data_IF_805971432389
#
_entry.id   IF_805971432389
#
_cell.length_a   1.000
_cell.length_b   1.000
_cell.length_c   1.000
_cell.angle_alpha   90.00
_cell.angle_beta   90.00
_cell.angle_gamma   90.00
#
_symmetry.space_group_name_H-M   'P 1'
#
loop_
_entity.id
_entity.type
_entity.pdbx_description
1 polymer ?
#
# COMPACT_ATOMS: atom_id res chain seq x y z
N UNK A 1 -37.28 -0.62 81.74
CA UNK A 1 -37.15 -1.92 81.12
C UNK A 1 -37.21 -1.83 79.62
N UNK A 2 -36.43 -1.77 78.92
CA UNK A 2 -35.66 -2.37 78.39
C UNK A 2 -36.14 -3.58 77.92
N UNK A 3 -36.07 -4.23 76.51
CA UNK A 3 -35.89 -5.07 75.88
C UNK A 3 -37.31 -5.27 75.43
N UNK A 4 -37.61 -4.90 73.90
CA UNK A 4 -38.39 -5.24 72.56
C UNK A 4 -38.07 -4.62 70.85
N UNK A 5 -37.08 -3.78 71.03
CA UNK A 5 -36.73 -3.29 69.73
C UNK A 5 -35.80 -4.21 68.94
N UNK A 6 -35.58 -5.46 68.96
CA UNK A 6 -34.33 -6.48 68.60
C UNK A 6 -35.54 -7.47 67.90
N UNK A 7 -36.41 -7.37 67.36
CA UNK A 7 -37.10 -8.32 65.94
C UNK A 7 -37.57 -7.69 64.83
N UNK A 8 -37.00 -6.98 64.44
CA UNK A 8 -37.10 -6.44 62.65
C UNK A 8 -35.62 -6.05 62.36
N UNK A 9 -34.33 -6.87 62.91
CA UNK A 9 -33.20 -7.09 62.29
C UNK A 9 -33.22 -8.31 61.37
N UNK A 10 -34.27 -9.63 61.62
CA UNK A 10 -34.26 -10.45 61.08
C UNK A 10 -34.65 -10.99 59.81
N UNK A 11 -34.89 -10.33 59.07
CA UNK A 11 -34.48 -10.39 57.08
C UNK A 11 -32.68 -10.43 57.28
N UNK A 12 -31.89 -11.39 57.90
CA UNK A 12 -31.39 -12.68 57.45
C UNK A 12 -31.87 -12.90 55.99
N UNK A 13 -30.45 -12.40 55.18
CA UNK A 13 -29.58 -12.51 54.75
C UNK A 13 -30.04 -13.96 54.39
N UNK A 14 -31.22 -14.15 53.15
CA UNK A 14 -31.45 -15.00 52.43
C UNK A 14 -30.18 -15.76 50.87
N UNK A 15 -29.91 -16.73 51.54
CA UNK A 15 -29.23 -17.33 50.54
C UNK A 15 -27.94 -16.82 49.70
N UNK A 16 -26.54 -16.41 50.30
CA UNK A 16 -25.67 -16.43 49.19
C UNK A 16 -24.67 -17.59 49.60
N UNK A 17 -25.03 -18.54 49.44
CA UNK A 17 -24.40 -20.19 49.68
C UNK A 17 -25.30 -21.39 48.73
N UNK A 18 -25.11 -20.70 47.21
CA UNK A 18 -25.34 -22.17 46.16
C UNK A 18 -24.47 -21.21 44.98
N UNK A 19 -23.73 -21.31 44.83
CA UNK A 19 -22.40 -20.48 43.12
C UNK A 19 -21.75 -21.27 43.54
N UNK A 20 -20.92 -21.54 44.73
CA UNK A 20 -19.35 -21.81 44.41
C UNK A 20 -19.48 -23.78 44.15
N UNK A 21 -20.51 -24.49 44.16
CA UNK A 21 -20.43 -25.80 43.84
C UNK A 21 -21.12 -26.30 42.39
N UNK A 22 -21.16 -24.72 41.41
CA UNK A 22 -21.63 -25.20 40.05
C UNK A 22 -20.22 -24.07 39.31
N UNK A 23 -19.58 -23.62 40.19
CA UNK A 23 -18.22 -22.78 39.78
C UNK A 23 -17.42 -23.83 38.59
N UNK A 24 -17.23 -25.32 38.87
CA UNK A 24 -16.22 -26.02 38.33
C UNK A 24 -17.16 -26.60 37.30
N UNK A 25 -18.54 -26.89 37.36
CA UNK A 25 -19.20 -27.18 36.42
C UNK A 25 -19.65 -26.04 34.55
N UNK A 26 -19.50 -25.17 35.29
CA UNK A 26 -19.56 -23.46 34.59
C UNK A 26 -18.35 -23.63 33.73
N UNK A 27 -17.47 -23.59 33.86
CA UNK A 27 -15.97 -23.41 33.82
C UNK A 27 -15.76 -24.53 32.92
N UNK A 28 -16.02 -26.11 32.94
CA UNK A 28 -16.11 -27.00 32.12
C UNK A 28 -17.04 -26.72 30.95
N UNK A 29 -18.37 -25.97 31.14
CA UNK A 29 -18.83 -25.59 30.11
C UNK A 29 -18.32 -24.83 29.05
N UNK A 30 -17.65 -23.64 29.57
CA UNK A 30 -17.55 -22.74 28.73
C UNK A 30 -15.99 -22.99 28.31
N UNK A 31 -15.22 -23.86 28.80
CA UNK A 31 -14.05 -24.27 28.72
C UNK A 31 -14.08 -25.68 27.20
N UNK A 32 -15.83 -26.02 27.08
CA UNK A 32 -15.64 -26.81 26.04
C UNK A 32 -16.67 -26.24 24.58
N UNK A 33 -17.23 -25.34 25.12
CA UNK A 33 -17.95 -24.19 24.38
C UNK A 33 -17.12 -23.68 23.39
N UNK A 34 -16.12 -22.75 24.28
CA UNK A 34 -14.88 -22.09 23.72
C UNK A 34 -15.48 -21.31 22.96
N UNK A 35 -16.55 -20.50 23.20
CA UNK A 35 -17.13 -19.15 22.84
C UNK A 35 -16.47 -18.15 23.21
N UNK A 36 -16.59 -16.60 22.34
CA UNK A 36 -16.78 -15.63 23.43
C UNK A 36 -17.90 -15.58 24.46
N UNK A 37 -18.98 -15.47 24.28
CA UNK A 37 -20.32 -16.03 24.73
C UNK A 37 -20.93 -16.88 25.77
N UNK A 38 -20.10 -18.19 25.26
CA UNK A 38 -19.90 -18.79 26.98
C UNK A 38 -18.88 -18.82 27.94
N UNK A 39 -17.57 -17.45 27.61
CA UNK A 39 -16.81 -17.04 28.92
C UNK A 39 -17.21 -16.17 29.25
N UNK A 40 -18.19 -14.85 28.26
CA UNK A 40 -18.59 -13.98 28.96
C UNK A 40 -20.05 -14.24 29.63
N UNK A 41 -21.02 -15.53 29.87
CA UNK A 41 -21.93 -16.18 30.56
C UNK A 41 -20.95 -16.77 31.58
N UNK A 42 -20.22 -16.62 32.02
CA UNK A 42 -18.81 -17.83 33.01
C UNK A 42 -18.52 -16.52 33.84
N UNK A 43 -18.05 -15.29 33.17
CA UNK A 43 -17.35 -14.06 33.58
C UNK A 43 -18.96 -13.35 34.49
N UNK A 44 -19.85 -13.23 34.27
CA UNK A 44 -21.34 -13.09 34.82
C UNK A 44 -21.71 -13.25 35.92
N UNK A 45 -21.52 -14.76 36.12
CA UNK A 45 -22.08 -15.52 37.07
C UNK A 45 -20.62 -15.60 37.84
N UNK A 46 -19.32 -15.38 37.99
CA UNK A 46 -18.51 -16.10 38.82
C UNK A 46 -16.82 -14.53 38.21
N UNK A 47 -17.54 -13.31 37.90
CA UNK A 47 -16.59 -12.14 37.85
C UNK A 47 -15.35 -12.55 38.92
N UNK A 48 -15.16 -13.04 39.87
CA UNK A 48 -13.88 -13.66 40.96
C UNK A 48 -13.52 -14.67 41.03
N UNK A 49 -13.98 -15.91 39.94
CA UNK A 49 -14.08 -17.19 40.26
C UNK A 49 -12.70 -17.62 40.05
N UNK A 50 -12.12 -18.58 40.23
CA UNK A 50 -10.99 -19.35 40.52
C UNK A 50 -10.59 -19.33 38.87
N UNK A 51 -11.08 -19.16 37.58
CA UNK A 51 -11.10 -19.58 36.42
C UNK A 51 -10.91 -17.98 36.02
N UNK A 52 -11.69 -16.81 36.51
CA UNK A 52 -12.16 -15.65 36.01
C UNK A 52 -10.92 -14.77 35.68
N UNK A 53 -9.64 -14.95 35.60
CA UNK A 53 -8.35 -14.65 34.63
C UNK A 53 -8.33 -15.46 33.49
N UNK A 54 -8.50 -16.80 33.28
CA UNK A 54 -8.36 -17.39 32.50
C UNK A 54 -9.39 -17.24 31.23
N UNK A 55 -10.37 -17.31 31.38
CA UNK A 55 -11.71 -16.98 30.96
C UNK A 55 -11.81 -15.44 30.09
N UNK A 56 -11.21 -14.50 30.77
CA UNK A 56 -11.07 -13.21 29.95
C UNK A 56 -10.25 -13.77 29.40
N UNK A 57 -8.83 -13.76 29.60
CA UNK A 57 -7.63 -14.11 28.53
C UNK A 57 -8.24 -14.94 27.59
N UNK A 58 -9.24 -16.12 27.88
CA UNK A 58 -9.51 -16.65 26.60
C UNK A 58 -10.84 -16.14 25.86
N UNK A 59 -11.54 -15.50 26.25
CA UNK A 59 -12.43 -14.73 25.78
C UNK A 59 -11.92 -13.62 24.76
N UNK A 60 -10.88 -12.76 24.77
CA UNK A 60 -10.11 -11.42 24.72
C UNK A 60 -9.55 -12.49 23.36
N UNK A 61 -8.69 -13.14 23.31
CA UNK A 61 -7.65 -14.06 22.19
C UNK A 61 -9.35 -14.34 21.25
N UNK A 62 -10.51 -14.95 21.37
CA UNK A 62 -11.49 -15.69 20.49
C UNK A 62 -11.97 -14.20 20.02
N UNK A 63 -12.34 -13.40 20.56
CA UNK A 63 -12.99 -11.91 20.09
C UNK A 63 -11.72 -11.53 18.94
N UNK A 64 -10.70 -11.33 19.54
CA UNK A 64 -9.23 -10.59 18.71
C UNK A 64 -9.30 -11.59 17.44
N UNK A 65 -9.25 -13.24 17.52
CA UNK A 65 -9.11 -13.71 16.29
C UNK A 65 -10.78 -13.17 15.17
N UNK A 66 -11.57 -13.21 16.10
CA UNK A 66 -12.87 -12.87 15.14
C UNK A 66 -12.81 -11.52 14.16
N UNK A 67 -12.53 -10.81 15.10
CA UNK A 67 -12.15 -9.48 14.33
C UNK A 67 -10.72 -9.09 13.35
N UNK A 68 -9.90 -10.28 13.56
CA UNK A 68 -8.89 -10.21 12.57
C UNK A 68 -9.61 -11.14 11.25
N UNK A 69 -10.32 -11.92 11.46
CA UNK A 69 -10.96 -13.16 10.54
C UNK A 69 -12.11 -11.71 9.39
N UNK A 70 -13.15 -11.03 10.35
CA UNK A 70 -13.60 -10.20 9.86
C UNK A 70 -12.82 -8.58 8.90
N UNK A 71 -11.75 -8.80 9.61
CA UNK A 71 -10.72 -8.10 9.29
C UNK A 71 -10.55 -8.27 7.41
N UNK A 72 -9.90 -9.51 7.67
CA UNK A 72 -9.36 -10.31 6.60
C UNK A 72 -10.16 -10.52 5.49
N UNK A 73 -11.57 -10.58 5.83
CA UNK A 73 -13.06 -10.93 5.18
C UNK A 73 -13.62 -9.84 4.36
N UNK A 74 -13.19 -8.51 4.75
CA UNK A 74 -13.68 -7.32 4.15
C UNK A 74 -12.42 -6.79 3.56
N UNK A 75 -11.20 -6.97 3.68
CA UNK A 75 -10.18 -6.78 3.21
C UNK A 75 -9.98 -5.48 3.00
N UNK A 76 -9.91 -4.45 3.36
CA UNK A 76 -9.78 -3.09 3.17
C UNK A 76 -9.34 -2.00 4.33
N UNK A 77 -8.71 -1.15 4.09
CA UNK A 77 -7.76 -0.19 4.89
C UNK A 77 -8.95 0.17 6.33
N UNK A 78 -10.10 0.78 6.02
CA UNK A 78 -11.06 0.64 7.14
C UNK A 78 -11.30 -0.37 8.40
N UNK A 79 -10.99 -1.54 7.69
CA UNK A 79 -11.61 -2.78 8.57
C UNK A 79 -10.20 -3.14 9.32
N UNK A 80 -9.36 -2.91 8.34
CA UNK A 80 -7.77 -3.22 9.13
C UNK A 80 -7.19 -1.97 10.40
N UNK A 81 -8.09 -0.61 9.89
CA UNK A 81 -8.31 0.34 10.94
C UNK A 81 -9.08 0.16 11.86
N UNK A 82 -9.81 -0.45 12.28
CA UNK A 82 -10.99 -0.92 12.89
C UNK A 82 -10.47 -1.91 13.94
N UNK A 83 -10.10 -3.04 13.50
CA UNK A 83 -8.91 -3.90 14.01
C UNK A 83 -8.14 -3.61 14.90
N UNK A 84 -7.14 -2.54 14.48
CA UNK A 84 -6.34 -1.77 15.32
C UNK A 84 -6.59 -1.39 16.23
N UNK A 85 -8.13 -0.08 16.04
CA UNK A 85 -8.27 0.43 17.26
C UNK A 85 -8.63 -0.11 18.63
N UNK A 86 -8.43 -1.34 18.88
CA UNK A 86 -9.10 -2.35 19.89
C UNK A 86 -7.66 -3.42 19.86
N UNK A 87 -7.19 -3.51 19.12
CA UNK A 87 -5.90 -4.86 19.13
C UNK A 87 -4.40 -4.40 18.45
N UNK A 88 -4.22 -3.00 19.08
CA UNK A 88 -3.07 -2.42 18.75
C UNK A 88 -1.29 -3.16 19.12
N UNK A 89 -1.46 -3.84 19.80
CA UNK A 89 0.07 -4.67 20.03
C UNK A 89 -0.39 -6.46 19.84
N UNK A 90 -1.94 -6.82 19.69
CA UNK A 90 -2.12 -7.99 19.12
C UNK A 90 -1.35 -8.32 17.97
N UNK A 91 -1.62 -10.23 18.22
CA UNK A 91 -0.85 -11.05 17.28
C UNK A 91 -0.94 -10.14 15.79
N UNK A 92 -1.94 -9.77 15.15
CA UNK A 92 -1.95 -9.10 13.50
C UNK A 92 -2.01 -7.72 13.55
N UNK A 93 -1.26 -7.07 14.65
CA UNK A 93 -1.03 -5.67 14.85
C UNK A 93 -0.27 -4.85 13.87
N UNK A 94 1.09 -5.91 13.56
CA UNK A 94 2.00 -6.27 12.59
C UNK A 94 1.29 -5.99 10.85
N UNK A 95 1.18 -6.89 10.90
CA UNK A 95 0.28 -7.37 9.43
C UNK A 95 -0.90 -6.22 8.82
N UNK A 96 -2.15 -5.93 10.10
CA UNK A 96 -2.86 -4.93 9.92
C UNK A 96 -2.29 -3.83 9.60
N UNK A 97 -1.23 -3.25 10.14
CA UNK A 97 -0.32 -1.80 9.50
C UNK A 97 0.18 -2.09 8.25
N UNK A 98 0.75 -3.08 7.81
CA UNK A 98 1.47 -3.23 6.90
C UNK A 98 0.64 -3.32 5.41
N UNK A 99 -0.72 -4.07 5.96
CA UNK A 99 -2.12 -3.67 5.02
C UNK A 99 -2.27 -2.56 4.44
N UNK A 100 -2.56 -1.83 6.03
CA UNK A 100 -3.03 -0.38 5.38
C UNK A 100 -1.98 0.73 4.91
N UNK A 101 -0.91 0.09 5.07
CA UNK A 101 0.58 0.72 4.36
C UNK A 101 0.44 0.63 2.94
N UNK A 102 0.24 -0.47 2.59
CA UNK A 102 0.37 -0.93 1.36
C UNK A 102 -1.12 -0.54 0.50
N UNK A 103 -2.18 -0.46 0.89
CA UNK A 103 -3.69 -0.20 0.19
C UNK A 103 -3.25 1.88 0.54
N UNK A 104 -2.93 1.84 1.25
CA UNK A 104 -3.15 3.34 1.48
C UNK A 104 -2.10 4.17 -0.23
N UNK A 105 -1.02 3.42 0.28
CA UNK A 105 0.28 3.65 -1.22
C UNK A 105 -0.38 3.23 -2.51
N UNK A 106 -0.90 2.29 -2.53
CA UNK A 106 -1.71 1.87 -3.66
C UNK A 106 -2.55 3.08 -3.80
N UNK A 107 -3.43 3.36 -3.47
CA UNK A 107 -4.97 4.94 -3.66
C UNK A 107 -3.81 6.12 -3.89
N UNK A 108 -2.88 6.41 -3.00
CA UNK A 108 -1.82 7.69 -3.11
C UNK A 108 -1.15 7.65 -4.59
N UNK A 109 -0.94 6.31 -5.08
CA UNK A 109 -0.07 6.03 -6.31
C UNK A 109 -1.25 6.46 -7.71
N UNK A 110 -1.87 5.60 -7.49
CA UNK A 110 -3.34 5.92 -8.16
C UNK A 110 -3.62 7.67 -8.30
N UNK A 111 -3.58 8.48 -7.71
CA UNK A 111 -3.86 10.11 -7.53
C UNK A 111 -2.93 10.73 -8.21
N UNK A 112 -1.65 10.02 -7.94
CA UNK A 112 -0.30 10.68 -8.39
C UNK A 112 -0.51 10.33 -9.78
N UNK A 113 -0.34 8.91 -10.44
CA UNK A 113 -0.50 9.02 -12.00
C UNK A 113 -1.76 9.69 -12.45
N UNK A 114 -2.88 9.53 -12.21
CA UNK A 114 -3.93 10.35 -12.36
C UNK A 114 -3.83 11.99 -12.38
N UNK A 115 -2.87 12.53 -11.59
CA UNK A 115 -2.90 14.07 -11.50
C UNK A 115 -1.73 13.92 -12.67
N UNK A 116 -0.90 13.05 -12.55
CA UNK A 116 0.46 12.49 -13.72
C UNK A 116 1.28 14.09 -13.56
N UNK A 117 1.55 14.81 -12.30
CA UNK A 117 2.68 16.14 -12.06
C UNK A 117 3.81 15.61 -11.43
N UNK A 118 4.70 16.35 -11.67
CA UNK A 118 5.96 16.75 -10.65
C UNK A 118 5.76 16.80 -9.27
N UNK A 119 4.74 17.46 -8.99
CA UNK A 119 4.36 17.58 -7.89
C UNK A 119 4.01 16.39 -6.87
N UNK A 120 2.69 15.57 -7.77
CA UNK A 120 2.05 14.49 -7.38
C UNK A 120 3.03 13.44 -7.02
N UNK A 121 4.03 13.02 -7.91
CA UNK A 121 4.70 12.05 -7.68
C UNK A 121 6.05 12.41 -6.86
N UNK A 122 6.29 13.62 -6.61
CA UNK A 122 6.99 13.97 -5.59
C UNK A 122 6.35 13.77 -4.10
N UNK A 123 4.76 14.28 -3.99
CA UNK A 123 4.58 13.64 -2.48
C UNK A 123 4.14 12.27 -2.23
N UNK A 124 3.97 11.77 -3.45
CA UNK A 124 3.76 9.98 -3.27
C UNK A 124 4.86 9.18 -2.82
N UNK A 125 6.44 9.80 -3.43
CA UNK A 125 7.45 9.30 -2.93
C UNK A 125 8.26 9.50 -1.51
N UNK A 126 7.80 10.83 -1.24
CA UNK A 126 8.18 11.24 0.35
C UNK A 126 6.93 10.98 1.42
N UNK A 127 5.83 10.98 1.10
CA UNK A 127 4.78 9.84 2.03
C UNK A 127 5.09 8.35 2.52
N UNK A 128 5.23 7.86 1.30
CA UNK A 128 5.77 5.99 0.85
C UNK A 128 7.20 6.14 0.62
N UNK A 129 8.18 6.29 1.67
CA UNK A 129 9.14 6.49 0.94
C UNK A 129 10.14 5.16 1.04
N UNK A 130 9.41 3.79 1.70
CA UNK A 130 9.82 2.31 1.86
C UNK A 130 8.63 1.35 0.79
N UNK A 131 7.61 2.20 -0.04
CA UNK A 131 6.98 1.60 -1.24
C UNK A 131 8.13 1.16 -2.24
N UNK A 132 7.93 -0.05 -2.84
CA UNK A 132 8.71 -0.35 -4.50
C UNK A 132 8.47 0.92 -5.57
N UNK A 133 7.77 0.84 -5.45
CA UNK A 133 6.97 2.22 -6.64
C UNK A 133 7.67 3.86 -6.47
N UNK A 134 8.24 4.08 -4.73
CA UNK A 134 8.85 5.55 -4.65
C UNK A 134 10.23 5.73 -5.25
N UNK A 135 10.69 5.22 -5.77
CA UNK A 135 11.86 4.93 -6.78
C UNK A 135 11.32 5.50 -8.17
N UNK A 136 10.57 4.77 -8.67
CA UNK A 136 10.20 5.49 -10.23
C UNK A 136 9.03 6.57 -9.93
N UNK A 137 8.29 7.19 -8.71
CA UNK A 137 7.60 7.98 -8.54
C UNK A 137 8.64 9.60 -8.53
N UNK A 138 10.14 9.05 -7.61
CA UNK A 138 11.02 10.35 -8.13
C UNK A 138 11.64 10.58 -9.49
N UNK A 139 11.18 9.16 -9.95
CA UNK A 139 11.90 9.58 -11.21
C UNK A 139 10.87 10.72 -12.25
N UNK A 140 9.67 9.75 -12.13
CA UNK A 140 8.88 10.51 -12.39
C UNK A 140 8.18 11.80 -12.23
N UNK A 141 8.95 12.02 -10.95
CA UNK A 141 8.79 13.69 -10.65
C UNK A 141 9.61 14.36 -11.11
N UNK A 142 10.52 14.11 -11.12
CA UNK A 142 11.98 14.79 -12.34
C UNK A 142 11.76 15.23 -13.34
N UNK A 143 11.13 13.97 -14.04
CA UNK A 143 10.95 14.16 -15.75
C UNK A 143 9.53 14.74 -15.81
N UNK A 144 8.62 15.39 -15.13
CA UNK A 144 7.56 16.41 -15.06
C UNK A 144 8.10 17.91 -14.82
N UNK A 145 9.17 17.74 -13.60
CA UNK A 145 9.66 19.00 -13.80
C UNK A 145 10.23 20.13 -14.73
N UNK A 146 10.70 18.83 -15.53
CA UNK A 146 11.01 19.78 -17.28
C UNK A 146 12.81 19.29 -17.14
N UNK A 147 13.52 18.90 -16.55
CA UNK A 147 14.87 18.94 -16.70
C UNK A 147 15.92 18.42 -16.06
N UNK A 148 16.17 17.25 -16.22
CA UNK A 148 17.23 16.31 -15.52
C UNK A 148 18.21 16.85 -16.90
N UNK A 149 19.74 17.23 -16.44
CA UNK A 149 20.57 17.51 -17.21
C UNK A 149 20.61 16.63 -18.64
N UNK A 150 20.91 15.24 -18.64
CA UNK A 150 21.02 14.00 -19.43
C UNK A 150 19.76 13.60 -19.86
N UNK A 151 18.89 14.29 -19.95
CA UNK A 151 17.85 13.42 -20.24
C UNK A 151 16.72 13.96 -21.42
N UNK A 152 16.70 12.63 -22.43
CA UNK A 152 16.06 13.16 -23.94
C UNK A 152 14.64 12.42 -24.07
N UNK A 153 13.56 13.16 -25.29
CA UNK A 153 12.59 12.27 -25.17
C UNK A 153 12.82 11.82 -26.65
N UNK A 154 12.44 10.75 -27.05
CA UNK A 154 11.74 9.94 -28.50
C UNK A 154 11.20 9.24 -28.75
N UNK A 155 10.60 9.59 -29.66
CA UNK A 155 9.41 8.34 -30.47
C UNK A 155 10.10 7.03 -30.70
N UNK A 156 9.19 5.65 -30.07
CA UNK A 156 9.78 4.28 -30.50
C UNK A 156 8.59 3.38 -30.95
N UNK A 157 8.81 2.91 -31.67
CA UNK A 157 8.02 2.12 -32.48
C UNK A 157 7.95 0.37 -31.52
N UNK A 158 6.74 -0.07 -30.88
CA UNK A 158 6.97 -1.17 -30.51
C UNK A 158 7.37 -2.22 -31.87
N UNK A 159 8.27 -3.36 -31.58
CA UNK A 159 8.78 -4.21 -33.05
C UNK A 159 8.24 -5.59 -32.22
N UNK A 160 8.71 -5.93 -30.62
CA UNK A 160 8.42 -7.18 -30.10
C UNK A 160 7.51 -6.87 -29.08
N UNK A 161 6.71 -7.81 -28.25
CA UNK A 161 6.68 -8.14 -26.85
C UNK A 161 6.56 -9.81 -26.12
N UNK A 162 7.33 -10.52 -26.89
CA UNK A 162 7.72 -12.08 -26.22
C UNK A 162 8.44 -12.12 -24.86
N UNK A 163 8.04 -12.90 -24.04
CA UNK A 163 8.82 -13.44 -22.81
C UNK A 163 9.35 -12.21 -21.67
N UNK A 164 8.60 -11.51 -21.96
CA UNK A 164 8.73 -10.51 -20.89
C UNK A 164 9.57 -9.24 -21.06
N UNK A 165 9.94 -9.18 -22.63
CA UNK A 165 10.73 -8.10 -22.65
C UNK A 165 10.16 -7.17 -24.14
N UNK A 166 10.41 -6.31 -24.27
CA UNK A 166 9.90 -5.12 -25.31
C UNK A 166 10.88 -4.73 -25.65
N UNK A 167 11.07 -5.00 -27.52
CA UNK A 167 11.83 -4.37 -28.15
C UNK A 167 11.07 -3.30 -28.89
N UNK A 168 11.71 -2.16 -28.79
CA UNK A 168 11.57 -1.19 -29.43
C UNK A 168 12.16 -0.13 -30.66
N UNK A 169 12.09 0.04 -31.43
CA UNK A 169 13.20 0.92 -32.53
C UNK A 169 12.69 2.51 -32.26
N UNK A 170 14.12 3.33 -31.67
CA UNK A 170 14.14 4.89 -31.85
C UNK A 170 13.47 5.26 -33.17
N UNK A 171 13.05 6.54 -33.47
CA UNK A 171 12.87 6.56 -34.92
C UNK A 171 13.67 8.06 -35.13
N UNK A 172 13.62 8.49 -33.82
CA UNK A 172 14.66 10.02 -33.86
C UNK A 172 16.14 10.10 -33.39
N UNK A 173 17.06 10.69 -33.25
CA UNK A 173 18.45 10.54 -32.35
C UNK A 173 17.91 11.36 -31.61
N UNK A 174 18.58 11.54 -30.24
CA UNK A 174 18.54 11.85 -29.31
C UNK A 174 20.31 12.37 -28.25
N UNK A 175 19.88 13.58 -28.35
CA UNK A 175 20.92 14.45 -27.35
C UNK A 175 20.85 14.15 -25.68
N UNK A 176 21.33 13.41 -25.14
CA UNK A 176 21.98 13.04 -23.69
C UNK A 176 22.90 13.55 -22.77
N UNK A 177 22.99 15.23 -22.63
CA UNK A 177 23.60 16.48 -22.16
C UNK A 177 24.83 16.19 -23.56
N UNK A 178 26.03 15.22 -23.36
CA UNK A 178 27.05 15.65 -24.52
C UNK A 178 27.32 14.36 -25.23
N UNK A 179 26.47 13.08 -24.74
CA UNK A 179 26.24 11.76 -25.63
C UNK A 179 25.01 12.19 -26.86
N UNK A 180 25.11 11.83 -27.84
CA UNK A 180 23.79 11.76 -29.18
C UNK A 180 23.87 10.61 -29.36
N UNK A 181 22.57 9.72 -28.81
CA UNK A 181 21.81 8.63 -29.61
C UNK A 181 21.12 8.24 -30.41
N UNK A 182 21.85 8.00 -31.89
CA UNK A 182 21.06 7.46 -32.95
C UNK A 182 19.95 6.83 -32.73
N UNK A 183 19.52 6.49 -33.87
CA UNK A 183 18.12 5.64 -34.13
C UNK A 183 18.45 4.04 -33.75
N UNK A 184 18.25 3.37 -32.69
CA UNK A 184 18.34 2.26 -32.21
C UNK A 184 17.48 1.58 -32.17
N UNK A 185 17.04 0.03 -31.83
CA UNK A 185 16.44 -0.83 -31.33
C UNK A 185 17.13 -0.53 -29.55
N UNK A 186 15.92 -1.10 -28.85
CA UNK A 186 16.45 -1.10 -27.55
C UNK A 186 15.73 -2.01 -26.68
N UNK A 187 16.27 -2.78 -25.64
CA UNK A 187 15.36 -3.79 -25.06
C UNK A 187 14.56 -3.57 -23.77
N UNK A 188 13.60 -3.55 -23.32
CA UNK A 188 12.78 -3.14 -21.59
C UNK A 188 12.12 -4.58 -21.40
N UNK A 189 12.12 -4.66 -20.23
CA UNK A 189 11.44 -5.50 -19.07
C UNK A 189 9.85 -5.12 -18.76
N UNK A 190 9.45 -5.75 -19.02
CA UNK A 190 7.96 -5.80 -19.64
C UNK A 190 7.38 -4.99 -18.63
N UNK A 191 7.61 -5.92 -17.08
CA UNK A 191 7.01 -5.78 -15.94
C UNK A 191 7.46 -4.24 -15.33
N UNK A 192 8.54 -4.09 -15.53
CA UNK A 192 9.18 -2.71 -15.00
C UNK A 192 9.00 -1.46 -15.57
N UNK A 193 8.37 -1.56 -17.39
CA UNK A 193 8.47 -0.70 -18.29
C UNK A 193 7.11 -0.15 -18.26
N UNK A 194 6.24 -0.64 -18.52
CA UNK A 194 4.62 -0.58 -19.06
C UNK A 194 4.15 -0.07 -17.35
N UNK A 195 3.49 1.19 -18.01
CA UNK A 195 2.67 1.81 -16.81
C UNK A 195 1.64 1.41 -16.85
N UNK A 196 1.28 0.88 -15.75
CA UNK A 196 -0.18 -0.05 -15.40
C UNK A 196 -1.51 1.00 -15.63
N UNK A 197 -2.62 0.58 -16.50
CA UNK A 197 -3.48 1.29 -16.71
C UNK A 197 -3.33 2.05 -17.69
N UNK A 198 -2.40 2.21 -18.38
CA UNK A 198 -2.17 2.64 -20.03
C UNK A 198 -2.83 1.62 -21.06
N UNK A 199 -3.18 1.85 -22.16
CA UNK A 199 -3.86 0.60 -23.01
C UNK A 199 -2.50 -0.26 -23.35
N UNK A 200 -2.68 -1.53 -23.21
CA UNK A 200 -1.91 -2.47 -23.44
C UNK A 200 -1.67 -2.14 -24.94
N UNK A 201 -0.05 -1.75 -24.69
CA UNK A 201 0.85 -1.56 -26.06
C UNK A 201 0.54 -2.80 -26.85
N UNK A 202 0.35 -2.49 -28.81
CA UNK A 202 0.74 -3.58 -29.15
C UNK A 202 1.95 -3.31 -30.45
N UNK A 203 2.05 -4.72 -30.88
CA UNK A 203 3.21 -4.15 -31.57
C UNK A 203 2.95 -3.30 -32.57
N UNK A 204 3.78 -2.37 -32.91
CA UNK A 204 3.27 -1.43 -34.36
C UNK A 204 3.08 -0.41 -33.67
N UNK A 205 2.86 -0.47 -31.96
CA UNK A 205 2.69 1.14 -31.66
C UNK A 205 3.36 2.05 -31.32
N UNK A 206 3.14 3.49 -31.12
CA UNK A 206 3.89 4.47 -31.26
C UNK A 206 4.01 4.79 -29.86
N UNK A 207 4.99 4.79 -29.27
CA UNK A 207 5.35 4.96 -27.96
C UNK A 207 6.41 6.15 -27.70
N UNK A 208 6.25 6.84 -26.35
CA UNK A 208 7.61 7.45 -25.87
C UNK A 208 8.45 7.21 -25.16
N UNK A 209 9.79 7.26 -25.33
CA UNK A 209 10.54 6.90 -25.00
C UNK A 209 11.17 7.89 -23.93
N UNK A 210 11.17 7.85 -22.52
CA UNK A 210 12.51 8.87 -21.78
C UNK A 210 13.75 7.69 -21.92
N UNK A 211 14.77 8.88 -22.15
CA UNK A 211 16.37 8.31 -21.95
C UNK A 211 16.85 9.20 -21.26
N UNK A 212 17.60 8.09 -20.16
CA UNK A 212 18.96 9.25 -19.85
C UNK A 212 19.91 8.54 -19.66
N UNK A 213 20.96 9.51 -19.73
CA UNK A 213 22.58 8.73 -19.65
C UNK A 213 22.66 8.57 -17.99
N UNK A 214 23.30 6.96 -17.81
CA UNK A 214 23.59 6.51 -16.48
C UNK A 214 25.30 6.43 -16.25
N UNK A 215 26.37 5.99 -15.71
CA UNK A 215 27.20 5.66 -15.54
C UNK A 215 27.77 4.07 -15.39
N UNK A 216 27.87 3.48 -16.53
CA UNK A 216 28.16 1.80 -16.57
C UNK A 216 29.43 1.82 -15.15
N UNK A 217 29.12 0.50 -15.05
CA UNK A 217 30.14 0.32 -14.02
C UNK A 217 32.12 0.23 -14.30
N UNK A 218 31.99 0.22 -15.63
CA UNK A 218 33.01 0.58 -16.21
C UNK A 218 33.19 1.78 -16.44
N UNK A 219 32.52 2.87 -16.22
CA UNK A 219 32.43 4.56 -16.53
C UNK A 219 32.03 4.71 -17.36
N UNK A 220 31.32 4.22 -18.70
CA UNK A 220 31.00 4.37 -20.03
C UNK A 220 29.42 4.76 -19.68
N UNK A 221 29.44 5.52 -20.65
CA UNK A 221 27.46 6.31 -20.64
C UNK A 221 26.52 5.19 -21.16
N UNK A 222 25.80 4.67 -20.20
CA UNK A 222 24.74 3.65 -20.41
C UNK A 222 23.65 4.89 -20.81
N UNK A 223 22.52 4.20 -21.22
CA UNK A 223 21.11 5.04 -21.68
C UNK A 223 19.82 3.31 -21.28
N UNK A 224 19.57 4.29 -19.95
CA UNK A 224 18.64 3.62 -19.56
C UNK A 224 17.22 4.81 -19.82
N UNK A 225 15.69 3.63 -20.36
CA UNK A 225 14.64 4.47 -20.41
C UNK A 225 13.11 3.63 -19.64
N UNK A 226 12.13 4.70 -20.13
CA UNK A 226 11.18 4.14 -18.92
C UNK A 226 10.16 4.52 -20.47
N UNK A 227 9.07 3.37 -20.41
CA UNK A 227 8.00 3.60 -21.41
C UNK A 227 7.32 4.24 -20.79
N UNK A 228 7.29 5.97 -20.74
CA UNK A 228 6.02 6.20 -19.88
C UNK A 228 4.12 7.09 -20.82
N UNK A 229 3.27 7.16 -20.76
CA UNK A 229 2.75 8.41 -21.75
C UNK A 229 3.28 9.31 -20.06
N UNK A 230 3.78 10.33 -21.17
CA UNK A 230 4.01 11.66 -20.33
C UNK A 230 3.19 12.48 -19.18
N UNK A 231 3.31 12.82 -18.22
CA UNK A 231 2.58 14.08 -17.87
C UNK A 231 1.74 14.61 -18.87
N UNK A 232 0.71 14.58 -18.66
CA UNK A 232 -0.33 15.70 -19.59
C UNK A 232 0.19 17.15 -19.28
N UNK A 233 1.36 17.64 -19.51
CA UNK A 233 1.60 19.23 -18.80
C UNK A 233 0.78 19.87 -19.65
N UNK A 234 -0.09 20.14 -18.01
CA UNK A 234 -0.70 21.34 -18.38
C UNK A 234 0.03 22.75 -18.39
N UNK A 235 0.71 23.29 -19.95
CA UNK A 235 0.88 24.67 -20.10
C UNK A 235 2.83 24.17 -20.54
N UNK A 236 2.91 23.58 -21.26
CA UNK A 236 4.43 23.70 -21.70
C UNK A 236 3.50 24.39 -22.97
N UNK A 237 3.59 25.89 -22.96
CA UNK A 237 3.16 26.84 -24.22
C UNK A 237 4.66 26.41 -25.39
N UNK A 238 4.21 25.80 -26.25
CA UNK A 238 4.87 25.94 -27.64
C UNK A 238 5.98 27.37 -27.50
N UNK A 239 7.67 27.01 -26.77
CA UNK A 239 8.50 28.92 -27.15
C UNK A 239 9.59 27.93 -27.30
N UNK A 240 9.97 28.35 -28.78
CA UNK A 240 11.03 28.67 -29.39
C UNK A 240 12.13 27.62 -30.08
N UNK A 241 12.07 26.93 -30.74
CA UNK A 241 13.59 26.22 -31.49
C UNK A 241 12.87 26.40 -33.30
N UNK A 242 12.56 27.69 -33.77
CA UNK A 242 12.62 27.76 -35.59
C UNK A 242 14.05 27.67 -35.76
N UNK A 243 14.69 26.34 -36.53
CA UNK A 243 15.52 26.14 -37.45
C UNK A 243 15.80 27.15 -38.43
N UNK A 244 16.67 27.86 -38.40
CA UNK A 244 16.85 28.22 -39.71
C UNK A 244 17.37 27.29 -40.65
N UNK A 245 16.88 27.05 -41.35
CA UNK A 245 17.14 26.08 -42.63
C UNK A 245 18.54 26.67 -43.68
N UNK A 246 19.81 26.37 -43.77
CA UNK A 246 20.39 26.83 -44.39
C UNK A 246 19.85 26.82 -46.19
N UNK A 247 20.08 28.66 -46.75
CA UNK A 247 19.86 28.28 -48.17
C UNK A 247 21.12 28.93 -48.40
N UNK A 248 22.01 28.14 -48.71
CA UNK A 248 23.18 28.55 -49.98
C UNK A 248 22.72 28.34 -51.51
N UNK A 249 22.59 29.73 -51.94
CA UNK A 249 22.95 29.39 -53.49
C UNK A 249 23.24 31.15 -54.48
N UNK A 250 24.24 31.29 -54.52
CA UNK A 250 24.85 32.00 -55.72
C UNK A 250 25.78 33.09 -54.96
#
# INVERSE_FOLDING_TARGET
MRATHYLIVAMLAGVLVAGCDRQPQAWEDASTEDTVAAYDAYLEDYPDGEHAAEARARRDSLAESQAWEEAQAADTPDAYEAYLADHESGPHAADARDLVAEASAASDWQEARSANTAEAYGAYARSHPDDARSAEARMLSRIAEGRPPNMGKVRARILSMEGGEIVVRTQDSVRLGSLTVPPRDMTFDAESSVVEGAPEPEVGDMVTLYLSESAGEDGEPRVVGVLATPPAVAGAETGDEAEPESEADR
#
